data_IF_536130291186
#
_entry.id   IF_536130291186
#
_cell.length_a   1.000
_cell.length_b   1.000
_cell.length_c   1.000
_cell.angle_alpha   90.00
_cell.angle_beta   90.00
_cell.angle_gamma   90.00
#
_symmetry.space_group_name_H-M   'P 1'
#
loop_
_entity.id
_entity.type
_entity.pdbx_description
1 polymer ?
#
# COMPACT_ATOMS: atom_id res chain seq x y z
N UNK A 1 6.89 0.35 6.02
CA UNK A 1 7.89 1.11 5.65
C UNK A 1 7.18 2.51 5.74
N UNK A 2 6.10 2.97 5.06
CA UNK A 2 5.45 4.63 5.13
C UNK A 2 4.56 4.74 6.09
N UNK A 3 4.56 4.25 7.18
CA UNK A 3 3.87 5.07 8.25
C UNK A 3 4.51 4.30 9.62
N UNK A 4 5.95 4.24 9.71
CA UNK A 4 6.63 4.07 10.95
C UNK A 4 8.46 4.36 9.99
N UNK A 5 9.16 3.37 9.19
CA UNK A 5 10.35 3.46 9.17
C UNK A 5 10.68 4.77 8.81
N UNK A 6 10.27 5.78 7.76
CA UNK A 6 10.12 6.86 7.44
C UNK A 6 10.32 7.52 8.56
N UNK A 7 9.24 7.80 9.22
CA UNK A 7 8.57 8.72 10.15
C UNK A 7 9.93 8.51 11.33
N UNK A 8 10.07 7.68 11.67
CA UNK A 8 11.53 7.33 12.39
C UNK A 8 12.56 7.90 12.07
N UNK A 9 12.86 7.13 10.97
CA UNK A 9 14.04 7.93 10.54
C UNK A 9 14.67 9.77 10.28
N UNK A 10 13.16 10.15 9.60
CA UNK A 10 13.13 11.29 9.93
C UNK A 10 13.67 12.13 10.98
N UNK A 11 12.51 11.62 11.84
CA UNK A 11 12.41 12.56 12.97
C UNK A 11 13.67 12.12 14.01
N UNK A 12 14.23 10.61 13.83
CA UNK A 12 15.20 10.24 14.78
C UNK A 12 16.72 10.99 14.25
N UNK A 13 16.89 11.81 13.05
CA UNK A 13 17.86 12.82 12.42
C UNK A 13 17.68 13.87 12.86
N UNK A 14 16.51 14.60 12.75
CA UNK A 14 16.44 15.57 13.10
C UNK A 14 16.67 15.80 14.57
N UNK A 15 16.54 15.07 15.60
CA UNK A 15 16.82 15.15 16.58
C UNK A 15 18.38 15.17 17.10
N UNK A 16 18.88 13.43 16.43
CA UNK A 16 20.26 13.24 17.02
C UNK A 16 20.99 14.65 15.96
N UNK A 17 21.08 14.50 14.53
CA UNK A 17 22.23 15.26 13.54
C UNK A 17 21.31 16.44 13.14
N UNK A 18 20.45 16.81 13.49
CA UNK A 18 19.47 18.17 13.38
C UNK A 18 18.58 18.32 11.54
N UNK A 19 17.72 19.05 11.56
CA UNK A 19 16.74 19.11 10.43
C UNK A 19 17.53 19.28 8.97
N UNK A 20 18.89 20.02 9.21
CA UNK A 20 19.35 19.99 7.42
C UNK A 20 20.03 18.59 6.93
N UNK A 21 20.01 17.69 7.83
CA UNK A 21 20.66 16.56 7.78
C UNK A 21 19.78 15.54 7.52
N UNK A 22 18.24 15.53 8.38
CA UNK A 22 16.94 14.35 7.92
C UNK A 22 17.08 15.33 6.62
N UNK A 23 16.91 16.26 5.55
CA UNK A 23 16.78 16.58 4.37
C UNK A 23 17.51 15.92 3.76
N UNK A 24 18.96 15.99 4.00
CA UNK A 24 19.70 14.57 3.18
C UNK A 24 19.39 13.87 2.43
N UNK A 25 18.05 12.91 3.53
CA UNK A 25 17.42 11.90 2.64
C UNK A 25 16.96 12.10 1.51
N UNK A 26 16.33 13.23 0.81
CA UNK A 26 16.07 13.55 -0.74
C UNK A 26 17.28 13.87 -1.22
N UNK A 27 17.47 13.77 -2.42
CA UNK A 27 18.26 14.23 -3.52
C UNK A 27 17.86 15.76 -3.54
N UNK A 28 16.81 16.22 -3.67
CA UNK A 28 16.90 17.67 -3.54
C UNK A 28 16.58 18.59 -2.25
N UNK A 29 17.04 17.47 -1.15
CA UNK A 29 16.86 18.19 0.19
C UNK A 29 15.45 18.82 0.48
N UNK A 30 14.59 18.01 -0.22
CA UNK A 30 13.39 18.70 0.10
C UNK A 30 12.57 17.25 0.90
N UNK A 31 12.03 17.71 2.43
CA UNK A 31 11.29 17.12 2.71
C UNK A 31 9.72 17.62 2.76
N UNK A 32 8.57 16.76 2.75
CA UNK A 32 7.09 17.08 3.23
C UNK A 32 6.32 16.14 3.73
N UNK A 33 6.20 17.02 4.53
CA UNK A 33 4.87 16.39 6.20
C UNK A 33 3.52 16.26 5.43
N UNK A 34 3.06 15.04 5.65
CA UNK A 34 1.90 14.81 5.83
C UNK A 34 1.00 14.13 6.27
N UNK A 35 -0.19 14.21 6.83
CA UNK A 35 -1.14 13.06 7.48
C UNK A 35 -2.22 13.15 6.73
N UNK A 36 -1.95 11.70 7.27
CA UNK A 36 -2.57 10.83 6.35
C UNK A 36 -3.93 10.45 7.22
N UNK A 37 -4.93 10.70 7.18
CA UNK A 37 -5.99 9.69 7.82
C UNK A 37 -6.76 8.41 7.26
N UNK A 38 -6.35 7.28 8.21
CA UNK A 38 -6.57 6.28 7.55
C UNK A 38 -7.09 5.29 8.85
N UNK A 39 -9.04 4.92 8.49
CA UNK A 39 -9.15 4.06 9.66
C UNK A 39 -9.57 4.67 11.03
N UNK A 40 -10.32 6.40 10.97
CA UNK A 40 -10.27 7.54 12.24
C UNK A 40 -8.84 7.47 12.82
N UNK A 41 -7.30 7.27 12.31
CA UNK A 41 -6.21 7.77 13.06
C UNK A 41 -5.46 8.69 11.97
N UNK A 42 -5.05 9.70 12.61
CA UNK A 42 -4.08 10.32 11.99
C UNK A 42 -2.80 10.00 11.98
N UNK A 43 -1.83 9.71 11.31
CA UNK A 43 -0.83 9.27 10.99
C UNK A 43 0.26 10.23 10.00
N UNK A 44 0.86 10.77 10.97
CA UNK A 44 2.06 11.57 10.22
C UNK A 44 3.08 10.90 9.05
N UNK A 45 3.42 11.26 8.12
CA UNK A 45 4.18 10.39 6.99
C UNK A 45 5.20 11.80 6.29
N UNK A 46 6.36 10.94 5.55
CA UNK A 46 6.86 12.20 5.10
C UNK A 46 6.74 11.57 3.69
N UNK A 47 6.67 12.38 2.79
CA UNK A 47 7.17 12.10 1.06
C UNK A 47 8.58 12.60 1.04
N UNK A 48 9.18 11.83 0.47
CA UNK A 48 11.12 12.30 0.33
C UNK A 48 10.34 12.49 -1.02
N UNK A 49 10.94 13.98 -1.72
CA UNK A 49 10.99 14.58 -3.14
C UNK A 49 12.29 13.69 -3.70
N UNK A 50 12.01 13.33 -4.63
CA UNK A 50 12.73 12.38 -5.89
C UNK A 50 13.07 11.08 -5.31
N UNK A 51 12.66 10.30 -4.30
CA UNK A 51 12.32 8.97 -3.91
C UNK A 51 10.71 8.37 -4.18
N UNK A 52 11.00 7.73 -5.10
CA UNK A 52 9.63 6.63 -4.96
C UNK A 52 9.40 5.91 -3.83
N UNK A 53 8.80 5.77 -3.12
CA UNK A 53 8.48 4.63 -2.19
C UNK A 53 7.25 3.63 -2.55
N UNK A 54 7.77 2.31 -2.51
CA UNK A 54 6.90 1.22 -3.01
C UNK A 54 7.16 0.56 -1.82
N UNK A 55 6.09 0.66 -1.20
CA UNK A 55 6.09 -0.55 0.22
C UNK A 55 5.56 -2.04 -0.55
N UNK A 56 6.31 -3.12 0.11
CA UNK A 56 5.95 -4.70 -0.80
C UNK A 56 4.76 -4.46 0.01
N UNK A 57 4.14 -4.30 1.15
CA UNK A 57 2.53 -4.66 1.65
C UNK A 57 1.72 -4.21 0.82
N UNK A 58 1.82 -2.87 0.65
CA UNK A 58 0.73 -2.07 -0.30
C UNK A 58 0.83 -3.00 -1.47
N UNK A 59 2.24 -3.23 -2.38
CA UNK A 59 2.22 -3.97 -3.60
C UNK A 59 1.35 -5.61 -3.95
N UNK A 60 1.54 -6.15 -2.57
CA UNK A 60 1.14 -7.59 -2.02
C UNK A 60 -0.40 -7.55 -2.27
N UNK A 61 -1.07 -6.24 -1.80
CA UNK A 61 -2.84 -6.41 -1.61
C UNK A 61 -3.17 -5.64 -2.79
N UNK A 62 -2.42 -4.72 -3.64
CA UNK A 62 -2.86 -4.23 -4.86
C UNK A 62 -2.87 -4.77 -5.94
N UNK A 63 -1.94 -6.00 -6.16
CA UNK A 63 -1.65 -7.15 -6.95
C UNK A 63 -1.60 -7.99 -6.92
N UNK A 64 -2.36 -8.87 -6.20
CA UNK A 64 -2.88 -10.39 -5.34
C UNK A 64 -4.30 -10.02 -5.66
N UNK A 65 -4.67 -10.97 -6.21
CA UNK A 65 -6.39 -11.85 -6.32
C UNK A 65 -6.43 -11.92 -5.21
N UNK A 66 -5.95 -13.14 -4.48
CA UNK A 66 -6.69 -13.57 -2.91
C UNK A 66 -6.45 -12.90 -1.61
N UNK A 67 -7.33 -13.34 -0.94
CA UNK A 67 -7.39 -12.29 0.17
C UNK A 67 -7.16 -12.80 1.40
N UNK A 68 -5.89 -12.42 2.00
CA UNK A 68 -5.34 -13.10 2.86
C UNK A 68 -5.84 -13.30 4.17
N UNK A 69 -6.06 -13.99 4.76
CA UNK A 69 -6.38 -14.29 6.73
C UNK A 69 -5.26 -13.11 7.42
N UNK A 70 -4.45 -12.56 6.97
CA UNK A 70 -3.33 -11.87 7.81
C UNK A 70 -2.65 -11.50 6.15
N UNK A 71 -2.26 -10.34 6.54
CA UNK A 71 -0.85 -9.35 5.74
C UNK A 71 0.29 -9.29 6.50
N UNK A 72 0.64 -10.05 7.57
CA UNK A 72 1.87 -9.81 8.09
C UNK A 72 3.03 -10.51 7.63
N UNK A 73 4.32 -9.96 7.49
CA UNK A 73 5.32 -10.65 6.70
C UNK A 73 5.40 -12.29 6.94
N UNK A 74 5.55 -12.96 8.36
CA UNK A 74 5.67 -14.04 8.46
C UNK A 74 4.35 -15.12 7.93
N UNK A 75 3.06 -14.99 8.05
CA UNK A 75 1.86 -15.60 7.20
C UNK A 75 2.64 -14.94 5.44
N UNK A 76 2.54 -14.18 5.03
CA UNK A 76 2.54 -14.12 3.60
C UNK A 76 3.90 -14.85 3.28
N UNK A 77 5.09 -14.86 4.02
CA UNK A 77 6.25 -15.78 3.71
C UNK A 77 6.13 -17.26 3.19
N UNK A 78 5.12 -17.65 4.93
CA UNK A 78 4.26 -19.10 4.79
C UNK A 78 3.95 -19.40 3.64
N UNK A 79 2.84 -18.22 3.05
CA UNK A 79 1.62 -19.35 2.08
C UNK A 79 2.62 -18.83 1.05
N UNK A 80 3.05 -17.93 0.20
CA UNK A 80 4.08 -17.87 -1.10
C UNK A 80 5.46 -18.54 -0.97
N UNK A 81 6.26 -18.98 0.35
CA UNK A 81 7.08 -19.60 0.15
C UNK A 81 7.58 -20.93 0.85
N UNK A 82 6.58 -21.03 1.72
CA UNK A 82 6.47 -22.03 2.77
C UNK A 82 7.63 -21.73 4.01
N UNK A 83 8.30 -20.58 3.87
CA UNK A 83 8.96 -19.88 5.13
C UNK A 83 8.57 -19.25 6.00
N UNK A 84 8.80 -19.44 7.52
CA UNK A 84 8.79 -18.40 8.53
C UNK A 84 9.77 -17.70 9.08
N UNK A 85 9.46 -16.55 9.64
CA UNK A 85 10.44 -15.80 10.53
C UNK A 85 10.61 -16.36 11.47
N UNK A 86 12.26 -16.03 12.39
CA UNK A 86 12.24 -16.59 13.46
C UNK A 86 11.74 -16.12 14.25
N UNK A 87 11.20 -16.79 15.59
CA UNK A 87 10.42 -16.72 16.88
C UNK A 87 11.55 -16.22 17.55
N UNK A 88 10.81 -14.69 18.11
CA UNK A 88 11.53 -14.33 19.32
C UNK A 88 10.43 -14.87 20.42
N UNK A 89 9.26 -15.93 20.78
CA UNK A 89 8.72 -15.92 21.68
C UNK A 89 9.47 -16.16 23.30
N UNK A 90 10.54 -16.64 23.10
CA UNK A 90 11.10 -16.57 24.26
C UNK A 90 11.39 -15.46 25.54
N UNK A 91 11.14 -14.07 24.49
CA UNK A 91 11.85 -13.17 25.36
C UNK A 91 9.95 -11.99 25.35
N UNK A 92 9.99 -11.53 26.57
CA UNK A 92 8.51 -10.38 26.74
C UNK A 92 8.81 -9.23 25.67
N UNK A 93 9.56 -8.61 25.29
CA UNK A 93 9.48 -8.01 24.05
C UNK A 93 11.05 -7.83 23.07
N UNK A 94 10.45 -7.03 22.49
CA UNK A 94 11.42 -6.84 21.49
C UNK A 94 12.96 -6.18 21.90
N UNK A 95 12.45 -5.04 22.81
CA UNK A 95 14.17 -4.52 24.09
C UNK A 95 14.62 -5.33 24.99
N UNK A 96 14.03 -6.58 25.45
CA UNK A 96 14.26 -7.25 26.01
C UNK A 96 15.62 -8.36 25.10
N UNK A 97 14.57 -8.50 23.80
CA UNK A 97 15.15 -9.43 22.80
C UNK A 97 16.55 -8.75 22.43
N UNK A 98 16.53 -7.50 22.04
CA UNK A 98 17.91 -6.50 21.83
C UNK A 98 18.92 -6.84 22.95
N UNK A 99 18.77 -6.94 24.18
CA UNK A 99 19.57 -6.68 25.12
C UNK A 99 20.07 -8.17 25.42
N UNK A 100 19.03 -9.23 25.66
CA UNK A 100 19.75 -10.84 26.13
C UNK A 100 20.18 -11.07 24.74
N UNK A 101 20.46 -11.10 23.60
CA UNK A 101 20.49 -11.92 22.39
C UNK A 101 20.49 -10.92 21.18
N UNK A 102 21.81 -9.96 21.12
CA UNK A 102 22.02 -9.42 20.40
C UNK A 102 21.97 -10.01 19.12
N UNK A 103 22.92 -11.26 19.22
CA UNK A 103 23.27 -11.78 17.57
C UNK A 103 22.05 -12.59 17.21
N UNK A 104 21.06 -13.18 17.72
CA UNK A 104 19.89 -13.80 17.22
C UNK A 104 19.01 -12.05 16.77
N UNK A 105 19.17 -11.19 17.79
CA UNK A 105 17.74 -10.28 16.92
C UNK A 105 18.85 -9.72 16.01
N UNK A 106 20.06 -9.93 15.25
CA UNK A 106 20.52 -8.97 13.89
C UNK A 106 20.09 -10.67 13.06
N UNK A 107 20.03 -11.42 13.23
CA UNK A 107 19.53 -13.34 12.45
C UNK A 107 18.53 -12.54 12.44
N UNK A 108 17.70 -12.48 13.55
CA UNK A 108 15.92 -11.64 12.94
C UNK A 108 15.87 -11.03 11.91
N UNK A 109 16.48 -9.60 11.90
CA UNK A 109 16.42 -8.74 11.28
C UNK A 109 17.17 -9.09 9.82
N UNK A 110 18.13 -9.94 9.45
CA UNK A 110 18.33 -9.90 8.29
C UNK A 110 17.05 -11.03 7.35
N UNK A 111 16.91 -12.26 8.17
CA UNK A 111 15.59 -13.25 8.02
C UNK A 111 14.41 -12.38 7.47
N UNK A 112 14.10 -11.24 8.15
CA UNK A 112 13.30 -10.30 7.37
C UNK A 112 13.16 -9.59 6.25
N UNK A 113 14.39 -9.00 5.80
CA UNK A 113 15.00 -8.77 4.71
C UNK A 113 14.64 -9.26 3.56
N UNK A 114 15.50 -10.83 4.15
CA UNK A 114 15.74 -11.86 2.91
C UNK A 114 14.24 -12.46 2.94
N UNK A 115 13.28 -12.55 3.42
CA UNK A 115 11.91 -13.21 2.85
C UNK A 115 11.22 -11.82 2.15
N UNK A 116 11.44 -11.08 1.97
CA UNK A 116 10.98 -9.56 1.01
C UNK A 116 11.47 -9.94 -0.30
N UNK A 117 12.89 -10.46 -0.03
CA UNK A 117 13.64 -10.54 -1.01
C UNK A 117 13.36 -11.69 -2.09
N UNK A 118 12.94 -13.01 -1.28
CA UNK A 118 12.00 -14.33 -1.63
C UNK A 118 11.21 -13.76 -2.32
N UNK A 119 10.16 -13.15 -1.66
CA UNK A 119 8.77 -12.97 -2.62
C UNK A 119 8.90 -12.15 -3.65
N UNK A 120 10.00 -10.88 -3.97
CA UNK A 120 10.45 -9.85 -4.49
C UNK A 120 10.66 -11.28 -5.69
N UNK A 121 11.67 -11.98 -5.92
CA UNK A 121 12.26 -13.07 -6.70
C UNK A 121 11.03 -14.05 -7.37
N UNK A 122 9.87 -14.68 -6.52
CA UNK A 122 8.84 -15.46 -6.46
C UNK A 122 7.86 -14.39 -7.55
N UNK A 123 7.41 -12.89 -7.27
CA UNK A 123 5.80 -12.78 -7.39
C UNK A 123 6.41 -11.34 -8.42
N UNK A 124 7.83 -10.96 -8.34
CA UNK A 124 7.50 -9.58 -9.37
C UNK A 124 6.93 -8.87 -9.26
N UNK A 125 6.59 -8.34 -7.98
CA UNK A 125 5.88 -7.68 -8.01
C UNK A 125 6.20 -5.76 -7.63
N UNK A 126 7.45 -5.45 -7.78
CA UNK A 126 8.40 -4.07 -8.19
C UNK A 126 8.26 -4.06 -9.47
N UNK A 127 8.56 -5.55 -10.45
CA UNK A 127 8.89 -5.22 -12.04
C UNK A 127 7.59 -5.47 -12.62
N UNK A 128 6.54 -5.67 -11.99
CA UNK A 128 4.97 -5.36 -12.43
C UNK A 128 5.06 -3.83 -11.80
N UNK A 129 5.26 -3.21 -10.89
CA UNK A 129 4.69 -1.85 -10.96
C UNK A 129 5.31 -0.84 -11.44
N UNK A 130 6.93 -1.29 -12.13
CA UNK A 130 7.66 -0.69 -12.78
C UNK A 130 6.74 -0.51 -14.15
N UNK A 131 6.80 -2.30 -14.38
CA UNK A 131 6.26 -2.19 -16.53
C UNK A 131 4.68 -1.52 -15.97
N UNK A 132 3.90 -1.48 -15.28
CA UNK A 132 2.77 -0.24 -15.42
C UNK A 132 2.62 1.22 -15.34
N UNK A 133 3.71 1.09 -14.47
CA UNK A 133 4.27 2.82 -14.67
C UNK A 133 4.64 3.24 -15.19
N UNK A 134 5.64 2.77 -16.07
CA UNK A 134 5.93 3.16 -17.63
C UNK A 134 5.18 2.73 -18.95
N UNK A 135 4.44 1.83 -18.61
CA UNK A 135 3.59 1.79 -19.65
C UNK A 135 2.20 3.11 -19.91
N UNK A 136 1.93 3.36 -18.75
CA UNK A 136 1.18 4.36 -18.45
C UNK A 136 1.58 5.96 -18.24
N UNK A 137 2.57 5.79 -18.51
CA UNK A 137 3.93 7.02 -18.40
C UNK A 137 3.22 7.95 -16.97
N UNK A 138 3.44 6.91 -15.95
CA UNK A 138 3.11 7.99 -14.08
C UNK A 138 4.03 7.68 -13.74
N UNK A 139 3.69 8.38 -12.36
CA UNK A 139 4.99 7.74 -11.05
C UNK A 139 4.68 6.85 -11.11
N UNK A 140 5.89 6.05 -10.13
CA UNK A 140 5.92 4.41 -9.37
C UNK A 140 4.73 4.63 -8.57
N UNK A 141 4.93 5.83 -7.47
CA UNK A 141 3.62 5.46 -6.29
C UNK A 141 2.18 5.80 -7.21
N UNK A 142 2.10 6.52 -8.27
CA UNK A 142 0.43 6.42 -8.87
C UNK A 142 0.16 4.96 -9.40
N UNK A 143 0.92 4.01 -9.42
CA UNK A 143 0.29 2.54 -10.04
C UNK A 143 -0.88 2.41 -9.30
N UNK A 144 -0.81 2.44 -7.43
CA UNK A 144 -1.66 1.56 -6.53
C UNK A 144 -3.26 3.48 -7.12
N UNK A 145 -2.81 4.12 -8.14
CA UNK A 145 -4.36 4.81 -8.44
C UNK A 145 -4.87 4.30 -9.45
N UNK A 146 -6.33 3.41 -9.56
CA UNK A 146 -6.50 3.37 -10.89
C UNK A 146 -6.70 4.13 -11.71
N UNK A 147 -7.31 5.24 -11.13
CA UNK A 147 -7.98 6.52 -11.60
C UNK A 147 -7.18 7.12 -12.48
N UNK A 148 -5.70 7.13 -11.73
CA UNK A 148 -4.90 7.98 -11.92
C UNK A 148 -3.67 7.47 -13.23
N UNK A 149 -3.87 6.13 -13.61
CA UNK A 149 -3.07 5.13 -14.28
C UNK A 149 -4.31 5.83 -15.48
N UNK A 150 -5.33 5.49 -15.36
CA UNK A 150 -6.58 5.21 -16.84
C UNK A 150 -6.41 7.47 -17.32
N UNK A 151 -6.59 7.90 -16.23
CA UNK A 151 -6.27 9.19 -16.72
C UNK A 151 -5.19 9.78 -18.02
N UNK A 152 -4.09 9.42 -17.15
CA UNK A 152 -2.76 9.42 -17.69
C UNK A 152 -2.58 8.54 -18.85
N UNK A 153 -3.21 7.89 -19.42
CA UNK A 153 -2.94 6.53 -20.62
C UNK A 153 -4.13 7.38 -21.26
N UNK A 154 -5.58 7.83 -21.12
CA UNK A 154 -6.52 8.47 -21.80
C UNK A 154 -6.00 9.32 -22.37
N UNK A 155 -5.39 10.12 -21.17
CA UNK A 155 -4.44 11.82 -22.05
C UNK A 155 -3.71 11.62 -23.28
N UNK A 156 -2.59 10.97 -22.85
CA UNK A 156 -1.30 10.33 -23.78
C UNK A 156 -2.03 9.89 -25.14
N UNK A 157 -2.75 8.89 -25.00
CA UNK A 157 -4.15 8.67 -26.72
C UNK A 157 -4.82 9.70 -27.19
N UNK A 158 -5.25 10.25 -26.29
CA UNK A 158 -5.94 11.83 -27.20
C UNK A 158 -4.43 12.71 -27.59
N UNK A 159 -3.55 12.28 -26.80
CA UNK A 159 -2.57 13.82 -27.28
C UNK A 159 -1.86 13.57 -29.02
N UNK A 160 -1.75 11.93 -28.70
CA UNK A 160 -1.03 11.39 -29.65
C UNK A 160 -2.13 11.51 -31.03
N UNK A 161 -3.58 11.43 -30.60
CA UNK A 161 -4.45 12.03 -31.47
C UNK A 161 -4.77 13.18 -32.11
N UNK A 162 -3.85 14.23 -31.66
CA UNK A 162 -4.20 15.71 -31.39
C UNK A 162 -5.66 16.31 -30.98
N UNK A 163 -6.21 15.33 -30.18
CA UNK A 163 -7.29 15.70 -29.65
C UNK A 163 -7.38 16.31 -28.11
N UNK A 164 -7.41 17.24 -27.93
CA UNK A 164 -7.25 18.48 -26.73
C UNK A 164 -8.43 17.92 -25.71
N UNK A 165 -8.03 17.14 -24.59
CA UNK A 165 -9.24 17.33 -23.42
C UNK A 165 -9.63 18.72 -22.74
N UNK A 166 -11.10 18.29 -22.90
CA UNK A 166 -11.75 19.94 -22.00
C UNK A 166 -11.44 20.60 -21.05
N UNK A 167 -11.30 21.17 -20.11
CA UNK A 167 -11.35 21.49 -18.60
C UNK A 167 -12.22 20.66 -18.38
N UNK A 168 -11.39 20.02 -16.72
CA UNK A 168 -12.70 19.29 -15.63
C UNK A 168 -13.77 20.61 -15.29
N UNK A 169 -14.94 20.30 -15.80
CA UNK A 169 -16.35 21.22 -14.90
C UNK A 169 -15.99 20.12 -14.08
N UNK A 170 -16.50 21.35 -12.52
CA UNK A 170 -16.65 20.25 -11.50
C UNK A 170 -18.43 21.49 -11.51
N UNK A 171 -18.94 20.59 -11.93
CA UNK A 171 -20.67 20.54 -11.15
C UNK A 171 -20.92 20.42 -9.85
N UNK A 172 -21.94 21.11 -9.27
CA UNK A 172 -22.20 20.92 -7.93
C UNK A 172 -23.40 19.46 -8.58
N UNK A 173 -23.21 18.72 -7.49
CA UNK A 173 -24.81 17.82 -7.98
C UNK A 173 -25.61 18.38 -7.26
N UNK A 174 -26.61 18.74 -7.89
CA UNK A 174 -28.28 19.52 -7.38
C UNK A 174 -28.78 18.30 -7.14
N UNK A 175 -28.16 17.34 -7.40
CA UNK A 175 -29.53 16.10 -7.34
C UNK A 175 -28.84 14.52 -7.30
N UNK A 176 -29.32 14.21 -6.16
CA UNK A 176 -29.01 12.70 -5.54
C UNK A 176 -29.83 11.82 -6.36
N UNK A 177 -29.32 11.11 -7.07
CA UNK A 177 -30.22 10.04 -7.59
C UNK A 177 -30.16 8.55 -6.65
N UNK A 178 -31.28 8.25 -6.30
CA UNK A 178 -32.13 6.94 -5.85
C UNK A 178 -31.29 6.23 -6.11
N UNK A 179 -29.96 5.38 -5.35
CA UNK A 179 -29.40 4.64 -5.59
C UNK A 179 -30.40 3.27 -5.58
N UNK A 180 -30.07 1.66 -5.96
CA UNK A 180 -30.68 0.70 -5.23
C UNK A 180 -31.21 0.28 -4.26
N UNK A 181 -32.55 -0.19 -3.94
CA UNK A 181 -32.89 -0.65 -2.62
C UNK A 181 -31.98 -1.68 -1.90
N UNK A 182 -31.21 -1.12 -0.65
CA UNK A 182 -31.07 -2.31 0.14
C UNK A 182 -31.58 -2.69 1.57
N UNK A 183 -32.35 -3.84 1.61
CA UNK A 183 -32.88 -3.64 2.98
C UNK A 183 -32.25 -4.24 3.94
N UNK A 184 -32.56 -3.73 5.05
CA UNK A 184 -31.83 -3.15 6.30
C UNK A 184 -31.94 -4.35 6.72
N UNK A 185 -30.60 -4.71 7.48
CA UNK A 185 -30.40 -5.92 7.80
C UNK A 185 -31.04 -6.68 9.70
N UNK A 186 -31.68 -7.21 9.23
CA UNK A 186 -32.15 -7.82 10.76
C UNK A 186 -31.06 -8.41 11.78
N UNK A 187 -30.92 -7.58 12.93
CA UNK A 187 -29.46 -8.10 13.77
C UNK A 187 -29.82 -9.23 14.74
N UNK A 188 -29.18 -10.33 14.74
CA UNK A 188 -29.64 -11.44 15.35
C UNK A 188 -28.97 -12.57 15.30
N UNK A 189 -28.96 -13.81 15.76
CA UNK A 189 -28.35 -15.34 15.20
C UNK A 189 -29.53 -15.43 14.85
N UNK A 190 -28.95 -16.30 13.06
CA UNK A 190 -29.90 -16.52 12.66
C UNK A 190 -29.58 -17.82 11.87
N UNK A 191 -30.38 -19.00 12.25
CA UNK A 191 -29.95 -20.59 11.63
C UNK A 191 -30.12 -20.77 10.45
N UNK A 192 -30.16 -22.06 9.51
CA UNK A 192 -29.84 -22.31 8.30
C UNK A 192 -29.94 -20.80 7.17
N UNK A 193 -28.81 -19.82 7.33
CA UNK A 193 -28.34 -19.17 6.07
C UNK A 193 -27.94 -19.59 5.00
N UNK A 194 -28.94 -19.32 3.91
CA UNK A 194 -28.36 -19.45 2.32
C UNK A 194 -28.04 -18.18 1.95
N UNK A 195 -26.86 -18.14 1.10
CA UNK A 195 -27.06 -16.50 0.33
C UNK A 195 -26.60 -17.23 -0.69
N UNK A 196 -26.98 -16.50 -1.68
CA UNK A 196 -27.61 -16.24 -3.54
C UNK A 196 -26.66 -14.92 -3.73
N UNK A 197 -25.78 -15.22 -4.59
CA UNK A 197 -25.58 -13.65 -5.67
C UNK A 197 -25.78 -14.45 -7.00
N UNK A 198 -26.23 -13.44 -7.65
CA UNK A 198 -26.20 -12.94 -9.33
C UNK A 198 -25.56 -12.79 -10.41
N UNK A 199 -24.44 -14.06 -10.38
CA UNK A 199 -23.68 -13.04 -11.37
C UNK A 199 -24.47 -12.58 -12.50
N UNK A 200 -23.52 -11.13 -12.78
CA UNK A 200 -23.78 -10.45 -13.62
C UNK A 200 -24.87 -9.57 -13.81
N UNK A 201 -25.89 -9.49 -12.97
CA UNK A 201 -27.01 -9.11 -12.66
C UNK A 201 -27.68 -8.33 -13.63
N UNK A 202 -26.90 -6.50 -13.81
CA UNK A 202 -27.34 -5.49 -14.37
C UNK A 202 -27.26 -5.95 -15.87
N UNK A 203 -26.26 -6.57 -16.75
CA UNK A 203 -25.84 -7.19 -18.14
C UNK A 203 -27.16 -8.15 -18.55
N UNK A 204 -27.61 -8.85 -17.65
CA UNK A 204 -28.54 -10.23 -17.63
C UNK A 204 -29.87 -9.60 -17.43
N UNK A 205 -30.04 -8.18 -17.00
CA UNK A 205 -31.45 -7.70 -17.48
C UNK A 205 -31.71 -6.68 -18.17
N UNK A 206 -30.57 -6.20 -18.58
CA UNK A 206 -31.04 -5.07 -20.47
C UNK A 206 -30.57 -6.22 -21.39
#
# INVERSE_FOLDING_TARGET
VRFFDIPYLVNRIGNVLGESDAKRMSPWKFLKERNIRKMNRENQTYEIAGIATLDYYELYQTFTYVNQESYRLDHIAFVELGEKKLSYDEYDSMATFYKNDFQKFIEYNVKDVELISKLEDKMKLIELAVSLAYSAKVNFMDVFGQVRMWDCIIYHYLMDHNIVIPPKRTSKKDAQYAGAYVKDPIVGMHDWVVSFDLNSLYPHLI
#
